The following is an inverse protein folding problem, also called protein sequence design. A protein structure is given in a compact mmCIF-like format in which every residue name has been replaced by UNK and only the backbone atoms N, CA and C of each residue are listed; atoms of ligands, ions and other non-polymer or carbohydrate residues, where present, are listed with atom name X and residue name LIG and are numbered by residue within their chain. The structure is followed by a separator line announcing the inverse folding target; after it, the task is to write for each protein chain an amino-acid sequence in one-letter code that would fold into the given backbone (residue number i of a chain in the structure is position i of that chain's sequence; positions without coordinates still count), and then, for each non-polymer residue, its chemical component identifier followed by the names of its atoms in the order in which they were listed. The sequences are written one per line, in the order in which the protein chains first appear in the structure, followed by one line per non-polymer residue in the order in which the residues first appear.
data_IF_464144850690
#
_entry.id   IF_464144850690
#
_cell.length_a   1.000
_cell.length_b   1.000
_cell.length_c   1.000
_cell.angle_alpha   90.00
_cell.angle_beta   90.00
_cell.angle_gamma   90.00
#
_symmetry.space_group_name_H-M   'P 1'
#
loop_
_entity.id
_entity.type
_entity.pdbx_description
1 polymer ?
#
# COMPACT_ATOMS: atom_id res chain seq x y z
N UNK A 1 -37.79 -6.60 -5.94
CA UNK A 1 -36.54 -5.95 -5.21
C UNK A 1 -35.38 -6.50 -5.13
N UNK A 2 -34.03 -6.10 -5.52
CA UNK A 2 -32.55 -7.17 -4.26
C UNK A 2 -32.84 -6.98 -3.15
N UNK A 3 -33.29 -7.00 -2.27
CA UNK A 3 -33.21 -6.88 -0.81
C UNK A 3 -34.71 -7.90 -0.57
N UNK A 4 -34.66 -8.66 -1.56
CA UNK A 4 -36.02 -9.48 -1.19
C UNK A 4 -35.73 -11.04 -1.29
N UNK A 5 -34.13 -11.46 -1.02
CA UNK A 5 -33.45 -12.66 -1.22
C UNK A 5 -33.87 -13.27 0.22
N UNK A 6 -34.55 -14.66 0.00
CA UNK A 6 -35.33 -15.31 1.29
C UNK A 6 -33.61 -15.90 1.39
N UNK A 7 -33.45 -16.45 3.12
CA UNK A 7 -32.22 -16.83 3.51
C UNK A 7 -31.28 -15.80 4.14
N UNK A 8 -31.35 -14.83 4.14
CA UNK A 8 -30.67 -13.73 4.58
C UNK A 8 -30.35 -13.63 6.05
N UNK A 9 -29.06 -14.22 6.36
CA UNK A 9 -28.52 -14.23 7.85
C UNK A 9 -28.80 -13.51 8.82
N UNK A 10 -29.32 -13.52 10.37
CA UNK A 10 -29.04 -12.70 11.49
C UNK A 10 -27.91 -11.07 11.10
N UNK A 11 -28.40 -10.42 10.61
CA UNK A 11 -26.91 -8.95 10.72
C UNK A 11 -26.00 -9.15 11.53
N UNK A 12 -26.05 -9.73 12.93
CA UNK A 12 -25.44 -9.87 14.23
C UNK A 12 -24.11 -10.98 13.11
N UNK A 13 -24.66 -11.97 12.59
CA UNK A 13 -23.94 -13.92 12.61
C UNK A 13 -23.20 -13.21 10.92
N UNK A 14 -23.75 -12.15 10.11
CA UNK A 14 -23.06 -11.52 8.97
C UNK A 14 -21.79 -10.84 9.27
N UNK A 15 -22.23 -10.02 10.26
CA UNK A 15 -20.68 -9.13 10.40
C UNK A 15 -19.58 -10.01 11.43
N UNK A 16 -20.41 -11.02 12.39
CA UNK A 16 -19.24 -12.33 13.18
C UNK A 16 -19.02 -12.74 11.71
N UNK A 17 -19.08 -12.97 11.03
CA UNK A 17 -18.51 -14.13 10.03
C UNK A 17 -17.34 -13.13 9.16
N UNK A 18 -18.00 -11.90 8.87
CA UNK A 18 -16.99 -11.03 8.35
C UNK A 18 -15.84 -10.88 9.08
N UNK A 19 -16.24 -10.01 10.37
CA UNK A 19 -14.93 -9.95 11.08
C UNK A 19 -14.06 -11.20 11.38
N UNK A 20 -14.43 -12.21 11.70
CA UNK A 20 -13.70 -13.64 11.22
C UNK A 20 -12.62 -13.58 9.62
N UNK A 21 -13.50 -13.39 8.68
CA UNK A 21 -12.83 -13.40 7.57
C UNK A 21 -11.30 -12.58 7.44
N UNK A 22 -12.29 -11.56 7.66
CA UNK A 22 -10.99 -9.85 7.72
C UNK A 22 -9.95 -9.96 9.06
N UNK A 23 -9.68 -10.82 9.90
CA UNK A 23 -8.67 -10.95 10.77
C UNK A 23 -7.56 -11.84 9.74
N UNK A 24 -8.11 -13.16 9.19
CA UNK A 24 -7.48 -14.05 8.54
C UNK A 24 -6.95 -13.34 7.18
N UNK A 25 -7.74 -12.50 6.88
CA UNK A 25 -7.22 -11.62 5.49
C UNK A 25 -5.75 -10.31 5.90
N UNK A 26 -5.95 -9.94 6.90
CA UNK A 26 -5.10 -9.13 7.64
C UNK A 26 -3.77 -9.40 7.75
N UNK A 27 -3.99 -10.59 8.34
CA UNK A 27 -2.32 -11.97 8.60
C UNK A 27 -1.82 -12.39 7.27
N UNK A 28 -2.70 -12.92 6.07
CA UNK A 28 -2.37 -13.12 4.79
C UNK A 28 -1.66 -12.16 4.40
N UNK A 29 -2.02 -10.83 4.52
CA UNK A 29 -1.99 -9.52 3.72
C UNK A 29 -0.93 -8.81 4.39
N UNK A 30 -0.19 -8.78 5.47
CA UNK A 30 0.59 -8.31 6.34
C UNK A 30 1.97 -9.27 5.85
N UNK A 31 1.67 -10.79 5.84
CA UNK A 31 2.69 -11.45 5.49
C UNK A 31 3.14 -11.45 3.93
N UNK A 32 2.32 -10.99 3.28
CA UNK A 32 2.64 -10.80 1.60
C UNK A 32 3.36 -9.87 1.79
N UNK A 33 3.24 -8.37 2.51
CA UNK A 33 4.04 -7.32 2.33
C UNK A 33 5.55 -7.56 2.93
N UNK A 34 5.62 -8.42 4.04
CA UNK A 34 6.90 -8.57 4.68
C UNK A 34 7.42 -9.32 3.39
N UNK A 35 7.07 -10.65 2.71
CA UNK A 35 7.68 -11.26 1.75
C UNK A 35 8.55 -9.74 0.83
N UNK A 36 7.53 -8.94 0.14
CA UNK A 36 8.27 -7.66 -0.65
C UNK A 36 9.36 -7.11 0.01
N UNK A 37 9.97 -6.94 1.15
CA UNK A 37 11.21 -6.05 2.17
C UNK A 37 12.12 -6.86 1.37
N UNK A 38 13.24 -5.78 1.16
CA UNK A 38 14.47 -6.25 -0.13
C UNK A 38 14.17 -6.13 -1.42
N UNK A 39 12.98 -6.38 -1.98
CA UNK A 39 12.16 -6.07 -3.17
C UNK A 39 12.74 -4.70 -3.72
N UNK A 40 13.32 -5.03 -5.32
CA UNK A 40 12.92 -3.71 -5.43
C UNK A 40 11.81 -3.41 -6.63
N UNK A 41 11.27 -2.38 -6.32
CA UNK A 41 10.10 -2.13 -7.56
C UNK A 41 9.87 -1.15 -8.10
N UNK A 42 9.15 -0.97 -9.28
CA UNK A 42 8.96 0.60 -9.82
C UNK A 42 7.79 1.35 -9.05
N UNK A 43 7.67 2.59 -9.18
CA UNK A 43 6.91 3.59 -8.06
C UNK A 43 6.55 4.58 -8.73
N UNK A 44 5.63 4.72 -9.21
CA UNK A 44 4.49 5.89 -9.43
C UNK A 44 4.59 7.05 -8.02
N UNK A 45 5.35 8.23 -8.80
CA UNK A 45 5.12 9.23 -7.52
C UNK A 45 3.86 9.61 -7.41
N UNK A 46 3.52 9.90 -6.96
CA UNK A 46 2.13 10.82 -6.33
C UNK A 46 1.85 12.07 -5.96
N UNK A 47 2.99 12.25 -4.90
CA UNK A 47 3.26 13.38 -3.94
C UNK A 47 4.79 13.14 -3.46
N UNK A 48 5.24 14.50 -3.97
CA UNK A 48 6.73 14.89 -3.40
C UNK A 48 6.92 16.17 -2.89
N UNK A 49 6.59 16.34 -1.87
CA UNK A 49 7.05 17.60 -1.01
C UNK A 49 8.48 17.82 -0.82
N UNK A 50 8.63 19.32 -1.27
CA UNK A 50 9.88 19.95 -1.45
C UNK A 50 10.71 18.91 -2.87
N UNK A 51 10.39 18.84 -3.66
CA UNK A 51 11.13 18.14 -4.82
C UNK A 51 11.68 16.74 -4.07
N UNK A 52 10.84 15.80 -3.31
CA UNK A 52 11.59 15.06 -2.66
C UNK A 52 12.30 14.71 -1.44
N UNK A 53 12.83 16.26 -1.17
CA UNK A 53 13.69 16.33 -0.28
C UNK A 53 13.21 15.96 1.47
N UNK A 54 11.98 15.79 1.53
CA UNK A 54 10.77 15.38 2.79
C UNK A 54 10.14 13.98 2.83
N UNK A 55 10.74 12.87 1.21
CA UNK A 55 10.48 12.04 1.06
C UNK A 55 9.48 12.37 -0.01
N UNK A 56 8.37 10.88 -0.43
CA UNK A 56 7.21 11.17 -0.99
C UNK A 56 6.45 10.09 -0.96
N UNK A 57 5.24 10.27 -1.50
CA UNK A 57 3.91 8.87 -1.69
C UNK A 57 3.91 8.55 -2.65
N UNK A 58 4.17 6.90 -3.14
CA UNK A 58 3.72 6.79 -4.70
C UNK A 58 3.11 5.43 -4.42
N UNK A 59 3.16 4.58 -5.60
CA UNK A 59 2.22 3.16 -5.68
C UNK A 59 2.81 2.33 -6.14
N UNK A 60 2.51 1.27 -6.42
CA UNK A 60 3.18 0.39 -7.40
C UNK A 60 2.84 -0.05 -8.55
N UNK A 61 3.02 -0.81 -9.42
CA UNK A 61 2.26 -1.10 -10.44
C UNK A 61 0.76 -1.89 -10.10
N UNK A 62 0.93 -2.71 -8.75
CA UNK A 62 -0.18 -3.48 -8.58
C UNK A 62 -0.98 -3.05 -7.35
N UNK A 63 -0.90 -1.62 -7.05
CA UNK A 63 -1.70 -1.06 -6.19
C UNK A 63 -3.05 -0.10 -6.79
N UNK A 64 -4.13 0.10 -6.59
CA UNK A 64 -5.45 0.61 -7.10
C UNK A 64 -5.46 1.98 -6.30
N UNK A 65 -5.31 2.97 -7.04
CA UNK A 65 -5.76 4.47 -6.05
C UNK A 65 -6.72 4.28 -5.02
N UNK A 66 -6.20 4.57 -3.84
CA UNK A 66 -7.30 4.76 -2.43
C UNK A 66 -7.76 4.13 -2.08
N UNK A 67 -7.44 2.58 -2.55
CA UNK A 67 -8.06 1.35 -2.07
C UNK A 67 -6.95 0.38 -1.64
N UNK A 68 -5.82 0.44 -1.96
CA UNK A 68 -4.84 -0.22 -1.65
C UNK A 68 -3.41 0.40 -1.22
N UNK A 69 -2.49 0.02 -0.34
CA UNK A 69 -1.88 0.39 0.39
C UNK A 69 -0.50 1.12 -0.19
N UNK A 70 0.02 2.24 0.22
CA UNK A 70 1.03 3.25 -0.75
C UNK A 70 2.36 2.73 -0.26
N UNK A 71 2.82 3.62 -1.21
CA UNK A 71 4.52 2.81 -1.21
C UNK A 71 4.96 4.30 -0.88
N UNK A 72 5.33 4.02 0.98
CA UNK A 72 6.53 5.39 1.57
C UNK A 72 7.68 5.82 1.32
N UNK A 73 8.17 6.95 -0.02
CA UNK A 73 9.40 6.79 -0.25
C UNK A 73 10.31 7.80 0.55
N UNK A 74 11.58 7.36 1.57
CA UNK A 74 12.26 8.02 2.05
C UNK A 74 13.04 8.87 1.53
N UNK A 75 13.60 9.81 2.18
CA UNK A 75 14.32 11.12 1.51
C UNK A 75 15.37 10.31 0.63
N UNK A 76 15.52 10.94 -0.45
CA UNK A 76 16.59 10.54 -1.35
C UNK A 76 18.15 10.72 -0.80
N UNK A 77 19.60 9.91 -0.54
CA UNK A 77 20.15 10.20 -0.14
C UNK A 77 21.47 11.38 -0.87
N UNK A 78 21.43 11.11 -2.17
CA UNK A 78 21.80 11.92 -2.66
C UNK A 78 21.12 13.32 -3.62
N UNK A 79 21.47 14.45 -3.05
CA UNK A 79 21.25 15.51 -3.64
C UNK A 79 20.33 15.52 -4.87
N UNK A 80 21.31 15.34 -5.84
CA UNK A 80 21.27 14.81 -7.44
C UNK A 80 19.57 14.36 -7.83
N UNK A 81 19.24 13.18 -6.48
CA UNK A 81 18.13 12.65 -7.13
C UNK A 81 16.86 13.42 -6.42
N UNK A 82 16.23 13.94 -7.09
CA UNK A 82 14.48 14.31 -7.09
C UNK A 82 13.51 13.40 -7.44
N UNK A 83 12.00 13.99 -6.52
CA UNK A 83 11.09 13.76 -6.98
C UNK A 83 9.96 14.34 -7.71
N UNK A 84 9.56 14.09 -8.87
CA UNK A 84 8.35 14.74 -9.26
C UNK A 84 7.18 13.90 -9.60
N UNK A 85 6.34 14.64 -9.30
CA UNK A 85 4.77 13.83 -9.34
C UNK A 85 4.92 13.27 -10.78
N UNK A 86 4.07 12.25 -11.23
CA UNK A 86 4.05 11.45 -12.68
C UNK A 86 5.18 10.70 -12.74
N UNK A 87 6.33 10.73 -12.42
CA UNK A 87 7.36 10.27 -12.49
C UNK A 87 7.57 8.94 -11.93
N UNK A 88 8.21 7.66 -12.48
CA UNK A 88 8.65 6.43 -12.14
C UNK A 88 9.80 6.61 -11.48
N UNK A 89 9.67 5.88 -10.44
CA UNK A 89 11.05 5.80 -9.91
C UNK A 89 11.02 4.61 -9.18
N UNK A 90 12.64 3.84 -9.43
CA UNK A 90 13.27 2.45 -8.48
C UNK A 90 13.22 2.85 -7.14
N UNK A 91 13.02 1.87 -6.36
CA UNK A 91 13.22 2.36 -4.48
C UNK A 91 13.02 0.99 -4.32
N UNK A 92 13.86 0.54 -3.53
CA UNK A 92 13.97 -0.98 -2.61
C UNK A 92 13.03 -0.90 -1.39
N UNK A 93 12.50 -1.85 -1.45
CA UNK A 93 11.47 -1.76 0.08
C UNK A 93 12.57 -2.16 1.18
N UNK A 94 12.28 -1.84 2.43
CA UNK A 94 13.50 -1.92 3.01
C UNK A 94 12.16 -1.80 4.67
N UNK A 95 11.10 -1.96 4.87
CA UNK A 95 10.18 -2.48 5.75
C UNK A 95 8.50 -2.03 5.40
N UNK A 96 7.81 -2.67 6.26
CA UNK A 96 6.38 -2.11 5.72
C UNK A 96 5.75 -1.26 7.46
N UNK A 97 5.02 -0.60 7.12
CA UNK A 97 3.97 0.15 8.02
C UNK A 97 2.50 -0.51 8.14
N UNK A 98 1.88 -1.03 9.03
CA UNK A 98 0.73 -1.27 8.67
C UNK A 98 0.10 -2.08 6.84
N UNK A 99 -0.38 -1.62 6.85
CA UNK A 99 -0.75 -1.91 4.77
C UNK A 99 -0.08 -1.17 3.83
N UNK A 100 1.26 0.06 4.54
CA UNK A 100 2.15 0.61 3.57
C UNK A 100 3.49 0.17 3.50
N UNK A 101 4.32 0.16 2.22
CA UNK A 101 5.19 0.11 2.54
C UNK A 101 6.41 1.03 2.43
N UNK A 102 7.58 0.53 3.10
CA UNK A 102 8.76 1.97 3.56
C UNK A 102 9.60 1.38 2.45
N UNK A 103 10.27 2.14 0.83
CA UNK A 103 11.08 2.26 0.30
C UNK A 103 11.81 3.33 0.32
N UNK A 104 13.58 2.82 -0.05
CA UNK A 104 14.53 3.78 -0.14
C UNK A 104 14.73 3.43 -1.90
N UNK A 105 14.38 5.56 -2.27
CA UNK A 105 14.73 5.37 -3.88
C UNK A 105 16.25 4.84 -4.09
N UNK A 106 16.21 4.45 -5.35
CA UNK A 106 17.53 3.74 -5.95
C UNK A 106 18.10 4.61 -7.13
#
# INVERSE_FOLDING_TARGET
AANQLDGMLPAELREERRARFMAVAEQVSTERLKRRVGATMQVLVDSAPALGRKGGIGRSYADAPEIDGTVRLLPPEKASKTFKVGDFTRARIVGTQGHDLLAVPI
#
